data_IF_707948303856
#
_entry.id   IF_707948303856
#
_cell.length_a   1.000
_cell.length_b   1.000
_cell.length_c   1.000
_cell.angle_alpha   90.00
_cell.angle_beta   90.00
_cell.angle_gamma   90.00
#
_symmetry.space_group_name_H-M   'P 1'
#
loop_
_entity.id
_entity.type
_entity.pdbx_description
1 polymer ?
#
# COMPACT_ATOMS: atom_id res chain seq x y z
N UNK A 1 11.15 -4.38 65.78
CA UNK A 1 12.60 -4.26 66.15
C UNK A 1 13.12 -5.65 66.07
N UNK A 2 14.42 -6.23 64.93
CA UNK A 2 14.98 -5.18 64.19
C UNK A 2 15.10 -6.47 62.59
N UNK A 3 15.44 -5.96 61.77
CA UNK A 3 15.67 -6.40 60.59
C UNK A 3 17.17 -7.25 60.67
N UNK A 4 17.38 -8.46 60.06
CA UNK A 4 18.49 -8.90 59.11
C UNK A 4 18.85 -9.43 58.00
N UNK A 5 19.08 -9.48 57.12
CA UNK A 5 18.70 -10.20 55.58
C UNK A 5 20.54 -10.85 55.57
N UNK A 6 20.01 -11.94 54.76
CA UNK A 6 20.83 -13.03 53.95
C UNK A 6 20.76 -13.76 52.51
N UNK A 7 21.15 -14.16 51.53
CA UNK A 7 20.74 -13.57 50.67
C UNK A 7 21.35 -15.70 50.09
N UNK A 8 20.76 -16.53 49.67
CA UNK A 8 21.60 -16.69 47.99
C UNK A 8 20.45 -17.42 47.55
N UNK A 9 20.44 -17.65 45.96
CA UNK A 9 19.70 -18.13 45.36
C UNK A 9 19.74 -19.85 44.85
N UNK A 10 18.94 -20.91 44.26
CA UNK A 10 18.39 -21.98 43.66
C UNK A 10 17.82 -22.11 42.35
N UNK A 11 18.13 -22.18 41.29
CA UNK A 11 17.79 -21.89 39.99
C UNK A 11 16.84 -22.67 39.53
N UNK A 12 15.37 -22.59 39.03
CA UNK A 12 14.89 -23.96 38.46
C UNK A 12 13.31 -23.52 37.83
N UNK A 13 13.55 -23.71 36.14
CA UNK A 13 12.41 -24.20 35.15
C UNK A 13 11.43 -22.96 34.64
N UNK A 14 11.78 -22.02 33.80
CA UNK A 14 11.15 -22.57 32.57
C UNK A 14 9.23 -22.57 32.41
N UNK A 15 8.92 -21.17 32.60
CA UNK A 15 7.87 -21.15 31.33
C UNK A 15 8.18 -20.29 30.37
N UNK A 16 8.61 -20.58 29.27
CA UNK A 16 8.21 -19.67 28.22
C UNK A 16 6.75 -19.61 27.91
N UNK A 17 6.04 -18.81 28.53
CA UNK A 17 5.03 -17.97 27.28
C UNK A 17 5.17 -17.32 26.03
N UNK A 18 5.23 -18.53 24.99
CA UNK A 18 5.16 -17.85 23.65
C UNK A 18 3.82 -17.08 23.37
N UNK A 19 4.02 -15.99 24.14
CA UNK A 19 2.96 -15.30 23.16
C UNK A 19 3.92 -14.89 21.49
N UNK A 20 3.42 -15.52 20.58
CA UNK A 20 3.31 -15.44 19.17
C UNK A 20 2.86 -14.26 19.03
N UNK A 21 3.65 -12.67 18.71
CA UNK A 21 2.27 -11.56 18.44
C UNK A 21 1.23 -12.50 17.40
N UNK A 22 0.06 -12.55 17.79
CA UNK A 22 -1.13 -12.59 17.12
C UNK A 22 -1.22 -11.41 15.82
N UNK A 23 -0.96 -11.57 14.80
CA UNK A 23 -1.29 -11.08 13.89
C UNK A 23 -2.48 -10.80 13.84
N UNK A 24 -2.97 -9.55 14.32
CA UNK A 24 -3.96 -9.42 14.66
C UNK A 24 -3.71 -8.09 13.53
N UNK A 25 -4.27 -8.13 12.45
CA UNK A 25 -4.69 -7.54 11.21
C UNK A 25 -5.96 -6.91 11.94
N UNK A 26 -6.02 -5.27 11.92
CA UNK A 26 -7.00 -4.83 12.51
C UNK A 26 -8.16 -4.68 11.47
N UNK A 27 -9.81 -5.16 11.71
CA UNK A 27 -10.04 -5.29 10.38
C UNK A 27 -10.24 -3.69 9.60
N UNK A 28 -9.99 -4.19 8.47
CA UNK A 28 -9.75 -3.12 7.07
C UNK A 28 -11.23 -2.21 7.25
N UNK A 29 -11.36 -0.92 7.57
CA UNK A 29 -12.80 -0.19 7.60
C UNK A 29 -13.25 -0.39 6.05
N UNK A 30 -14.41 0.12 5.99
CA UNK A 30 -15.55 0.06 5.11
C UNK A 30 -14.75 0.92 3.96
N UNK A 31 -14.56 2.18 4.34
CA UNK A 31 -13.43 2.96 3.58
C UNK A 31 -12.80 2.61 3.22
N UNK A 32 -11.23 2.25 4.07
CA UNK A 32 -10.53 1.47 3.07
C UNK A 32 -10.92 -0.12 2.42
N UNK A 33 -11.41 -0.81 2.38
CA UNK A 33 -11.69 -1.26 1.42
C UNK A 33 -12.84 -0.69 0.24
N UNK A 34 -13.13 0.09 0.11
CA UNK A 34 -13.66 1.28 -1.05
C UNK A 34 -12.44 1.41 -1.79
N UNK A 35 -11.30 2.21 -0.78
CA UNK A 35 -10.36 2.72 -1.58
C UNK A 35 -9.45 1.75 -1.92
N UNK A 36 -9.43 0.51 -1.96
CA UNK A 36 -8.43 -0.74 -2.00
C UNK A 36 -8.80 -1.42 -3.82
N UNK A 37 -10.38 -0.70 -3.58
CA UNK A 37 -11.38 -1.19 -4.76
C UNK A 37 -11.13 -0.29 -5.80
N UNK A 38 -11.18 0.96 -5.49
CA UNK A 38 -11.17 2.19 -6.33
C UNK A 38 -9.59 1.63 -7.30
N UNK A 39 -8.42 2.20 -6.48
CA UNK A 39 -7.03 1.37 -6.65
C UNK A 39 -7.36 0.24 -7.97
N UNK A 40 -7.81 -1.14 -7.12
CA UNK A 40 -8.06 -1.66 -8.84
C UNK A 40 -8.48 -1.55 -9.63
N UNK A 41 -9.55 -0.60 -9.61
CA UNK A 41 -10.63 -0.52 -10.68
C UNK A 41 -9.84 0.80 -12.25
N UNK A 42 -8.82 1.47 -10.85
CA UNK A 42 -7.75 2.66 -11.70
C UNK A 42 -6.90 1.74 -12.58
N UNK A 43 -6.63 0.33 -11.94
CA UNK A 43 -5.12 -0.61 -12.51
C UNK A 43 -5.92 -1.14 -13.63
N UNK A 44 -7.04 -1.76 -13.77
CA UNK A 44 -7.54 -2.26 -14.93
C UNK A 44 -8.23 -1.43 -15.59
N UNK A 45 -8.74 -0.44 -15.45
CA UNK A 45 -8.64 0.63 -16.53
C UNK A 45 -7.24 0.59 -17.14
N UNK A 46 -6.25 1.00 -16.71
CA UNK A 46 -5.39 1.15 -17.15
C UNK A 46 -4.72 -0.06 -18.39
N UNK A 47 -4.89 -0.95 -17.75
CA UNK A 47 -4.38 -2.35 -18.40
C UNK A 47 -5.40 -2.44 -19.50
N UNK A 48 -6.88 -1.95 -19.48
CA UNK A 48 -7.85 -1.86 -20.86
C UNK A 48 -7.54 -0.42 -21.74
N UNK A 49 -6.55 0.25 -21.40
CA UNK A 49 -6.64 1.24 -21.71
C UNK A 49 -8.14 2.39 -22.09
N UNK A 50 -8.55 1.88 -20.91
CA UNK A 50 -9.91 2.71 -20.92
C UNK A 50 -8.97 4.49 -20.52
N UNK A 51 -8.99 5.32 -21.11
CA UNK A 51 -8.28 6.50 -20.43
C UNK A 51 -9.75 7.05 -19.90
N UNK A 52 -10.93 7.05 -20.38
CA UNK A 52 -12.28 7.81 -19.60
C UNK A 52 -12.56 7.51 -18.11
N UNK A 53 -12.16 6.03 -18.14
CA UNK A 53 -12.03 5.63 -16.77
C UNK A 53 -11.01 5.72 -15.75
N UNK A 54 -9.99 5.84 -15.98
CA UNK A 54 -8.63 6.60 -15.58
C UNK A 54 -8.92 7.88 -15.36
N UNK A 55 -8.94 9.18 -16.08
CA UNK A 55 -9.67 10.31 -16.09
C UNK A 55 -10.75 10.70 -14.60
N UNK A 56 -11.87 9.92 -15.16
CA UNK A 56 -12.55 9.80 -13.67
C UNK A 56 -12.30 9.29 -12.42
N UNK A 57 -11.53 8.39 -12.38
CA UNK A 57 -11.11 7.76 -10.81
C UNK A 57 -9.81 8.78 -10.43
N UNK A 58 -8.77 9.68 -11.30
CA UNK A 58 -7.92 10.45 -10.63
C UNK A 58 -8.45 11.85 -10.66
N UNK A 59 -8.17 11.82 -9.64
CA UNK A 59 -8.33 13.78 -9.66
C UNK A 59 -7.79 14.48 -9.89
N UNK A 60 -8.15 15.69 -9.95
CA UNK A 60 -7.67 16.49 -11.14
C UNK A 60 -6.28 17.50 -10.98
N UNK A 61 -6.16 16.97 -9.12
CA UNK A 61 -4.83 17.79 -8.47
C UNK A 61 -4.10 16.81 -8.34
N UNK A 62 -4.33 15.79 -9.00
CA UNK A 62 -3.21 14.20 -8.05
C UNK A 62 -1.70 14.86 -9.07
N UNK A 63 -0.86 14.12 -8.38
CA UNK A 63 0.26 14.51 -8.35
C UNK A 63 0.93 12.95 -8.47
N UNK A 64 1.60 12.62 -9.45
CA UNK A 64 2.80 11.52 -9.50
C UNK A 64 3.83 11.51 -9.52
N UNK A 65 4.53 10.71 -8.70
CA UNK A 65 6.06 10.68 -8.85
C UNK A 65 6.26 9.75 -9.30
N UNK A 66 7.48 9.76 -10.40
CA UNK A 66 8.02 8.47 -11.53
C UNK A 66 8.59 7.94 -10.86
N UNK A 67 9.08 6.97 -10.17
CA UNK A 67 10.32 6.24 -9.64
C UNK A 67 10.84 4.95 -10.82
N UNK A 68 10.17 4.36 -11.81
CA UNK A 68 10.55 3.72 -12.59
C UNK A 68 11.85 3.82 -13.24
N UNK A 69 12.31 5.39 -13.53
CA UNK A 69 13.10 5.94 -13.90
C UNK A 69 14.14 6.45 -12.88
N UNK A 70 13.87 6.08 -11.85
CA UNK A 70 14.77 6.96 -10.99
C UNK A 70 14.98 8.52 -10.79
N UNK A 71 13.76 8.76 -11.63
CA UNK A 71 14.09 10.45 -12.41
C UNK A 71 13.82 11.17 -10.89
N UNK A 72 12.25 10.59 -10.18
CA UNK A 72 12.21 11.30 -9.03
C UNK A 72 10.83 12.88 -9.54
N UNK A 73 10.67 12.79 -10.95
CA UNK A 73 9.79 13.62 -11.51
C UNK A 73 8.48 13.30 -11.00
N UNK A 74 7.89 14.80 -11.10
CA UNK A 74 6.60 14.87 -10.39
C UNK A 74 5.67 15.61 -12.04
N UNK A 75 4.63 14.49 -11.99
CA UNK A 75 3.65 14.43 -12.99
C UNK A 75 2.16 15.08 -12.98
N UNK A 76 1.43 15.70 -13.64
CA UNK A 76 0.08 15.78 -13.39
C UNK A 76 -0.75 14.73 -13.94
N UNK A 77 -2.08 14.66 -13.46
CA UNK A 77 -3.16 13.69 -14.03
C UNK A 77 -3.26 14.15 -15.78
N UNK A 78 -3.05 15.33 -15.99
CA UNK A 78 -3.26 15.41 -17.70
C UNK A 78 -1.70 15.07 -18.36
N UNK A 79 -0.37 14.74 -17.64
CA UNK A 79 0.64 14.03 -18.01
C UNK A 79 0.62 12.62 -17.90
N UNK A 80 0.17 12.38 -17.24
CA UNK A 80 -0.47 11.05 -16.53
C UNK A 80 -1.01 10.44 -17.42
N UNK A 81 -2.51 11.05 -18.02
CA UNK A 81 -3.61 10.95 -19.21
C UNK A 81 -3.08 10.75 -20.55
N UNK A 82 -1.75 11.85 -20.98
CA UNK A 82 -1.12 12.06 -22.61
C UNK A 82 0.04 10.52 -22.51
N UNK A 83 0.49 10.42 -21.56
CA UNK A 83 1.41 9.00 -21.21
C UNK A 83 0.36 8.04 -22.00
N UNK A 84 -0.69 7.66 -21.22
CA UNK A 84 -1.30 6.49 -21.43
C UNK A 84 -1.90 6.32 -22.71
N UNK A 85 -1.99 7.82 -23.04
CA UNK A 85 -2.58 7.74 -24.77
C UNK A 85 -1.54 7.33 -25.72
N UNK A 86 -0.47 7.43 -25.39
CA UNK A 86 0.81 7.53 -26.30
C UNK A 86 0.93 6.40 -26.66
N UNK A 87 1.44 6.03 -27.99
CA UNK A 87 1.49 4.35 -28.81
C UNK A 87 2.88 3.45 -28.18
N UNK A 88 3.74 4.40 -27.45
CA UNK A 88 4.53 3.90 -26.60
C UNK A 88 4.50 3.55 -25.61
N UNK A 89 3.77 3.77 -25.06
CA UNK A 89 2.89 3.42 -23.58
C UNK A 89 1.85 2.20 -23.54
N UNK A 90 2.18 0.74 -22.97
CA UNK A 90 1.22 -0.20 -22.91
C UNK A 90 1.32 -0.74 -21.38
N UNK A 91 0.49 -0.58 -20.73
CA UNK A 91 0.33 -1.55 -19.44
C UNK A 91 -0.61 -2.95 -19.79
N UNK A 92 0.49 -3.76 -19.89
CA UNK A 92 -0.13 -5.14 -20.27
C UNK A 92 -0.75 -6.18 -19.50
N UNK A 93 -0.13 -6.24 -18.01
CA UNK A 93 -1.05 -6.37 -16.83
C UNK A 93 -0.11 -5.77 -15.66
N UNK A 94 -1.36 -6.03 -14.48
CA UNK A 94 -0.93 -4.98 -13.43
C UNK A 94 -1.47 -6.50 -12.50
N UNK A 95 -0.32 -6.67 -11.35
CA UNK A 95 -0.84 -7.30 -9.97
C UNK A 95 -0.64 -6.80 -8.91
N UNK A 96 -1.46 -6.70 -7.43
CA UNK A 96 -0.84 -6.25 -6.41
C UNK A 96 -0.80 -7.34 -5.55
N UNK A 97 0.47 -7.57 -4.93
CA UNK A 97 1.13 -8.10 -3.45
C UNK A 97 1.27 -7.37 -2.71
N UNK A 98 1.07 -8.05 -1.13
CA UNK A 98 1.27 -7.59 0.36
C UNK A 98 0.55 -5.90 0.20
N UNK A 99 -0.34 -5.73 -0.18
CA UNK A 99 -1.38 -4.01 0.10
C UNK A 99 -1.52 -4.32 1.58
N UNK A 100 -1.27 -3.08 1.46
CA UNK A 100 -1.54 -2.62 3.34
C UNK A 100 -2.68 -0.95 3.08
N UNK A 101 -3.15 -0.92 3.53
CA UNK A 101 -3.64 0.35 4.27
C UNK A 101 -3.94 0.72 5.38
N UNK A 102 -4.11 1.93 5.61
CA UNK A 102 -4.24 2.87 6.96
C UNK A 102 -5.16 4.48 6.16
N UNK A 103 -5.99 4.67 7.14
CA UNK A 103 -6.66 5.89 7.26
C UNK A 103 -6.41 6.59 8.27
N UNK A 104 -6.74 7.97 7.62
CA UNK A 104 -6.52 9.31 8.40
C UNK A 104 -7.23 10.17 8.18
N UNK A 105 -7.95 10.17 8.90
CA UNK A 105 -9.44 10.92 9.08
C UNK A 105 -10.52 10.80 8.02
N UNK A 106 -10.61 11.20 6.56
CA UNK A 106 -11.30 10.82 5.52
C UNK A 106 -10.38 10.51 4.26
N UNK A 107 -9.23 9.94 4.71
CA UNK A 107 -7.92 9.80 3.58
C UNK A 107 -7.79 8.41 4.33
N UNK A 108 -7.82 7.75 2.90
CA UNK A 108 -6.92 6.31 2.99
C UNK A 108 -5.51 6.32 2.80
N UNK A 109 -4.25 6.10 3.24
CA UNK A 109 -3.44 5.52 2.49
C UNK A 109 -3.03 3.98 2.21
N UNK A 110 -2.59 3.37 1.03
CA UNK A 110 -2.21 2.32 0.80
C UNK A 110 -0.65 2.36 0.34
N UNK A 111 -0.56 0.88 0.54
CA UNK A 111 1.11 1.07 0.15
C UNK A 111 1.07 -0.88 -0.40
N UNK A 112 2.16 -1.23 -0.97
CA UNK A 112 2.36 -2.67 -0.85
C UNK A 112 2.91 -3.01 -2.42
N UNK A 113 3.18 -3.78 -2.60
CA UNK A 113 3.71 -4.50 -3.80
C UNK A 113 2.90 -4.12 -5.49
N UNK A 114 3.09 -3.56 -6.30
CA UNK A 114 2.65 -3.44 -7.44
C UNK A 114 3.97 -4.44 -8.60
N UNK A 115 3.17 -5.43 -9.06
CA UNK A 115 4.19 -5.91 -10.49
C UNK A 115 3.35 -5.57 -11.49
N UNK A 116 3.81 -5.12 -12.43
CA UNK A 116 3.46 -4.41 -13.74
C UNK A 116 3.72 -5.33 -14.88
N UNK A 117 3.47 -5.18 -15.84
CA UNK A 117 4.39 -5.46 -17.40
C UNK A 117 3.55 -4.87 -18.31
N UNK A 118 4.29 -4.21 -19.34
CA UNK A 118 4.08 -3.60 -20.12
C UNK A 118 5.29 -2.70 -20.83
N UNK A 119 4.96 -1.89 -22.52
CA UNK A 119 5.89 -0.70 -22.89
C UNK A 119 6.07 0.32 -22.51
N UNK A 120 6.89 1.16 -21.54
CA UNK A 120 7.17 2.42 -21.45
C UNK A 120 8.20 2.90 -22.16
#
# INVERSE_FOLDING_TARGET
MRFQASALAVLGLSAVLSHAPSAWKPPVSDEAAKVEKLDRDLSAAGVRGDLDASSRLIADQAIFVDDLHESGKTTTKADNLALMRSADYKLGSETFDDIHSKQFGDTVVLWGRVIAQGTD
#
